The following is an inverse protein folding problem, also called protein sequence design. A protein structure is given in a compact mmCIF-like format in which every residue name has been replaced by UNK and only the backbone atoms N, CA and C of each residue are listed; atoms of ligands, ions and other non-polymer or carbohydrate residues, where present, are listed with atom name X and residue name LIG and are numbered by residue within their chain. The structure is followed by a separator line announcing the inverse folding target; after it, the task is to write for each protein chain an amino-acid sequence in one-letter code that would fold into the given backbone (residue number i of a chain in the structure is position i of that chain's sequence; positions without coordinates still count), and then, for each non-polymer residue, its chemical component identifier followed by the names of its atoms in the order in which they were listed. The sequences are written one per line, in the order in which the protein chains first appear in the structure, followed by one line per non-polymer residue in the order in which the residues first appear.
data_IF_018967259754
#
_entry.id   IF_018967259754
#
_cell.length_a   1.000
_cell.length_b   1.000
_cell.length_c   1.000
_cell.angle_alpha   90.00
_cell.angle_beta   90.00
_cell.angle_gamma   90.00
#
_symmetry.space_group_name_H-M   'P 1'
#
loop_
_entity.id
_entity.type
_entity.pdbx_description
1 polymer ?
#
# COMPACT_ATOMS: atom_id res chain seq x y z
N UNK A 1 -4.79 18.26 7.87
CA UNK A 1 -6.41 18.11 7.52
C UNK A 1 -6.35 17.36 5.91
N UNK A 2 -7.13 16.60 6.01
CA UNK A 2 -6.83 15.06 4.75
C UNK A 2 -8.41 15.54 4.28
N UNK A 3 -7.73 16.37 2.56
CA UNK A 3 -8.72 17.02 1.65
C UNK A 3 -10.16 15.63 1.42
N UNK A 4 -9.97 15.09 1.12
CA UNK A 4 -10.95 14.15 0.67
C UNK A 4 -11.85 13.39 1.41
N UNK A 5 -11.88 14.28 2.52
CA UNK A 5 -12.84 13.18 4.06
C UNK A 5 -13.48 14.38 4.13
N UNK A 6 -13.19 15.73 3.87
CA UNK A 6 -14.67 16.75 3.68
C UNK A 6 -14.74 17.48 2.52
N UNK A 7 -16.68 16.90 2.67
CA UNK A 7 -16.93 17.46 1.34
C UNK A 7 -16.50 18.79 0.69
N UNK A 8 -16.70 20.09 1.84
CA UNK A 8 -15.81 21.52 1.24
C UNK A 8 -14.40 21.39 0.66
N UNK A 9 -13.58 20.90 1.42
CA UNK A 9 -11.98 20.27 0.67
C UNK A 9 -12.09 19.64 -0.46
N UNK A 10 -13.27 18.68 -0.82
CA UNK A 10 -13.49 18.24 -1.86
C UNK A 10 -13.98 19.04 -3.34
N UNK A 11 -14.62 20.38 -3.11
CA UNK A 11 -15.45 20.74 -3.75
C UNK A 11 -13.71 22.16 -4.14
N UNK A 12 -12.87 22.58 -3.46
CA UNK A 12 -12.14 23.69 -3.43
C UNK A 12 -11.11 22.82 -4.63
N UNK A 13 -10.68 21.21 -4.10
CA UNK A 13 -9.78 20.52 -5.48
C UNK A 13 -10.55 19.69 -6.64
N UNK A 14 -11.46 19.82 -6.71
CA UNK A 14 -12.24 19.92 -8.37
C UNK A 14 -12.03 19.74 -9.10
N UNK A 15 -11.68 21.43 -9.58
CA UNK A 15 -11.71 22.29 -10.52
C UNK A 15 -10.08 21.82 -10.89
N UNK A 16 -9.36 22.00 -9.79
CA UNK A 16 -7.50 20.74 -10.44
C UNK A 16 -7.96 19.95 -11.16
N UNK A 17 -8.17 18.93 -10.18
CA UNK A 17 -8.67 17.21 -10.71
C UNK A 17 -9.29 17.71 -12.14
N UNK A 18 -10.20 18.37 -12.46
CA UNK A 18 -11.14 18.76 -13.97
C UNK A 18 -9.58 18.79 -15.18
N UNK A 19 -9.09 19.65 -14.21
CA UNK A 19 -7.73 20.22 -15.23
C UNK A 19 -6.75 19.34 -15.48
N UNK A 20 -6.92 18.87 -14.49
CA UNK A 20 -5.67 17.63 -14.94
C UNK A 20 -6.19 16.41 -15.40
N UNK A 21 -7.77 15.95 -15.39
CA UNK A 21 -8.45 15.12 -16.82
C UNK A 21 -8.66 14.05 -15.11
N UNK A 22 -7.98 13.52 -13.69
CA UNK A 22 -8.02 12.73 -13.23
C UNK A 22 -9.25 11.82 -13.22
N UNK A 23 -10.65 12.26 -14.40
CA UNK A 23 -11.53 11.17 -14.42
C UNK A 23 -11.15 10.26 -15.29
N UNK A 24 -9.63 10.11 -15.85
CA UNK A 24 -9.62 9.31 -17.24
C UNK A 24 -8.54 8.36 -17.01
N UNK A 25 -8.95 7.34 -17.56
CA UNK A 25 -7.55 6.30 -17.27
C UNK A 25 -6.05 6.47 -17.33
N UNK A 26 -5.11 6.25 -16.87
CA UNK A 26 -3.71 6.61 -17.36
C UNK A 26 -3.08 6.06 -18.50
N UNK A 27 -3.75 5.12 -19.39
CA UNK A 27 -3.78 4.66 -20.31
C UNK A 27 -4.48 5.68 -21.31
N UNK A 28 -5.56 5.74 -20.98
CA UNK A 28 -6.34 7.15 -22.02
C UNK A 28 -5.49 8.30 -22.09
N UNK A 29 -5.33 8.15 -21.09
CA UNK A 29 -4.24 9.60 -20.76
C UNK A 29 -3.46 9.89 -21.55
N UNK A 30 -2.27 9.13 -21.39
CA UNK A 30 -1.00 8.80 -22.67
C UNK A 30 -1.65 8.34 -24.01
N UNK A 31 -2.84 7.55 -24.62
CA UNK A 31 -2.98 7.51 -25.62
C UNK A 31 -3.56 8.65 -26.40
N UNK A 32 -3.63 10.15 -25.45
CA UNK A 32 -4.04 11.13 -26.25
C UNK A 32 -2.46 11.90 -27.07
N UNK A 33 -1.64 11.52 -26.34
CA UNK A 33 -0.02 12.20 -26.61
C UNK A 33 0.88 11.14 -27.54
N UNK A 34 0.42 9.80 -27.24
CA UNK A 34 1.08 8.75 -27.87
C UNK A 34 0.66 7.77 -29.30
N UNK A 35 1.00 7.57 -30.00
CA UNK A 35 0.49 6.64 -31.17
C UNK A 35 1.50 5.47 -31.12
N UNK A 36 2.44 5.19 -30.56
CA UNK A 36 2.50 3.93 -30.77
C UNK A 36 2.55 2.81 -29.46
N UNK A 37 2.09 2.03 -29.74
CA UNK A 37 1.22 1.11 -28.68
C UNK A 37 2.54 0.39 -27.21
N UNK A 38 3.37 0.23 -27.68
CA UNK A 38 4.28 -0.07 -26.79
C UNK A 38 5.07 0.92 -25.86
N UNK A 39 5.01 2.62 -26.86
CA UNK A 39 5.25 3.53 -25.82
C UNK A 39 4.09 3.62 -24.84
N UNK A 40 3.01 3.70 -25.29
CA UNK A 40 1.70 3.99 -24.33
C UNK A 40 2.19 3.21 -23.53
N UNK A 41 2.16 1.38 -23.18
CA UNK A 41 2.57 0.90 -22.45
C UNK A 41 3.29 1.38 -21.34
N UNK A 42 4.75 1.75 -21.90
CA UNK A 42 5.77 2.14 -21.14
C UNK A 42 5.52 3.07 -20.56
N UNK A 43 4.85 4.51 -20.89
CA UNK A 43 4.35 5.62 -20.10
C UNK A 43 2.95 5.71 -19.51
N UNK A 44 2.47 4.14 -19.08
CA UNK A 44 1.06 3.92 -18.46
C UNK A 44 1.60 2.78 -17.38
N UNK A 45 2.53 2.16 -17.56
CA UNK A 45 2.73 1.33 -16.08
C UNK A 45 2.58 1.22 -15.04
N UNK A 46 3.00 2.79 -14.59
CA UNK A 46 3.39 3.09 -12.78
C UNK A 46 2.17 2.96 -12.23
N UNK A 47 0.77 2.72 -12.90
CA UNK A 47 -0.22 2.42 -11.55
C UNK A 47 0.11 1.42 -10.90
N UNK A 48 0.84 0.24 -11.45
CA UNK A 48 1.20 -1.41 -11.04
C UNK A 48 2.26 -1.30 -9.64
N UNK A 49 3.16 -0.14 -9.79
CA UNK A 49 3.39 0.13 -8.42
C UNK A 49 2.70 0.38 -7.20
N UNK A 50 1.74 0.94 -7.39
CA UNK A 50 0.49 0.82 -6.18
C UNK A 50 -0.65 -0.34 -6.46
N UNK A 51 -0.32 -1.19 -7.48
CA UNK A 51 -1.31 -2.52 -7.78
C UNK A 51 -2.78 -2.11 -8.52
N UNK A 52 -2.54 -1.15 -9.60
CA UNK A 52 -3.73 0.31 -9.61
C UNK A 52 -3.53 -0.45 -11.38
N UNK A 53 -4.69 -1.14 -12.10
CA UNK A 53 -4.45 -0.99 -13.51
C UNK A 53 -4.74 0.41 -14.43
N UNK A 54 -3.81 0.60 -15.20
CA UNK A 54 -3.26 1.32 -16.02
C UNK A 54 -4.99 1.88 -16.70
N UNK A 55 -5.61 0.45 -17.33
CA UNK A 55 -7.04 1.07 -17.70
C UNK A 55 -7.59 1.66 -16.94
N UNK A 56 -8.04 1.52 -15.85
CA UNK A 56 -9.15 1.93 -14.86
C UNK A 56 -8.51 3.24 -13.57
N UNK A 57 -7.10 3.22 -13.69
CA UNK A 57 -6.82 3.61 -12.65
C UNK A 57 -6.71 5.39 -13.04
N UNK A 58 -6.71 6.20 -12.52
CA UNK A 58 -6.91 7.66 -12.70
C UNK A 58 -5.34 8.13 -12.95
N UNK A 59 -5.88 9.18 -14.46
CA UNK A 59 -4.43 9.98 -14.94
C UNK A 59 -3.69 10.30 -13.97
N UNK A 60 -4.01 10.74 -12.77
CA UNK A 60 -3.14 11.58 -11.33
C UNK A 60 -2.17 10.90 -11.62
N UNK A 61 -1.95 9.13 -11.57
CA UNK A 61 -0.69 8.70 -11.30
C UNK A 61 0.53 8.76 -12.76
N UNK A 62 -0.05 9.51 -13.73
CA UNK A 62 1.03 9.86 -14.30
C UNK A 62 2.03 11.15 -13.53
N UNK A 63 1.40 11.79 -13.12
CA UNK A 63 2.56 12.70 -12.20
C UNK A 63 3.90 11.83 -11.59
N UNK A 64 4.21 10.43 -11.54
CA UNK A 64 5.09 9.76 -11.16
C UNK A 64 6.10 10.04 -12.31
N UNK A 65 5.87 10.13 -13.44
CA UNK A 65 6.86 10.33 -14.55
C UNK A 65 7.36 11.54 -14.03
N UNK A 66 6.61 12.95 -13.81
CA UNK A 66 6.93 14.19 -13.55
C UNK A 66 7.66 14.27 -12.17
N UNK A 67 7.74 13.57 -11.32
CA UNK A 67 8.57 13.64 -10.27
C UNK A 67 10.02 12.81 -10.70
N UNK A 68 9.74 11.36 -11.23
CA UNK A 68 10.79 11.27 -11.72
C UNK A 68 12.34 11.77 -12.64
N UNK A 69 11.47 12.06 -13.32
CA UNK A 69 12.27 13.75 -14.08
C UNK A 69 12.69 14.39 -13.40
N UNK A 70 11.93 15.23 -12.14
CA UNK A 70 12.77 16.31 -11.42
C UNK A 70 13.56 15.86 -10.52
N UNK A 71 13.04 14.52 -9.46
CA UNK A 71 13.82 14.59 -8.44
C UNK A 71 15.10 13.01 -8.82
N UNK A 72 14.68 12.58 -9.58
CA UNK A 72 15.21 11.48 -10.30
C UNK A 72 14.88 9.69 -9.92
N UNK A 73 15.66 8.77 -9.97
CA UNK A 73 15.17 7.84 -9.14
C UNK A 73 16.46 7.09 -8.70
N UNK A 74 16.32 6.60 -7.32
CA UNK A 74 17.42 6.69 -6.15
C UNK A 74 17.27 5.12 -5.80
N UNK A 75 18.61 4.65 -5.55
CA UNK A 75 18.96 3.04 -4.82
C UNK A 75 19.17 3.50 -3.45
N UNK A 76 19.18 2.75 -2.65
CA UNK A 76 19.78 2.73 -1.57
C UNK A 76 21.12 1.92 -1.94
N UNK A 77 22.26 2.66 -0.83
CA UNK A 77 23.42 1.92 -0.76
C UNK A 77 23.41 0.73 -0.29
N UNK A 78 24.04 -0.23 -0.69
CA UNK A 78 23.81 -1.72 -0.16
C UNK A 78 22.19 -2.51 -0.14
N UNK A 79 21.45 -1.35 -1.45
CA UNK A 79 20.58 -2.15 -1.22
C UNK A 79 19.29 -1.84 -0.63
N UNK A 80 17.78 -2.96 -1.04
CA UNK A 80 16.44 -2.16 -0.06
C UNK A 80 16.89 -2.77 1.24
N UNK A 81 17.32 -3.84 1.42
CA UNK A 81 17.88 -4.45 2.70
C UNK A 81 18.69 -3.78 3.76
N UNK A 82 19.65 -2.82 3.11
CA UNK A 82 20.47 -1.61 3.95
C UNK A 82 19.06 -0.97 4.71
N UNK A 83 18.33 -0.23 3.71
CA UNK A 83 17.51 0.73 4.30
C UNK A 83 16.08 0.27 5.38
N UNK A 84 16.18 -1.05 4.79
CA UNK A 84 15.37 -1.56 6.25
C UNK A 84 16.44 -1.99 7.56
N UNK A 85 17.28 -2.07 7.19
CA UNK A 85 18.41 -2.53 8.46
C UNK A 85 18.39 -0.88 9.16
N UNK A 86 18.97 -0.05 8.14
CA UNK A 86 18.34 1.46 9.08
C UNK A 86 17.25 1.92 9.41
N UNK A 87 16.19 1.82 8.97
CA UNK A 87 15.09 2.02 10.00
C UNK A 87 14.40 0.91 10.75
N UNK A 88 15.10 -0.16 10.95
CA UNK A 88 14.91 -1.00 12.37
C UNK A 88 16.29 -0.21 13.79
N UNK A 89 17.19 -0.08 12.90
CA UNK A 89 18.02 0.55 13.76
C UNK A 89 17.89 1.66 14.54
N UNK A 90 17.19 2.80 13.71
CA UNK A 90 15.88 3.68 14.14
C UNK A 90 15.10 3.48 15.19
N UNK A 91 14.49 2.43 14.43
CA UNK A 91 13.23 1.94 15.67
C UNK A 91 13.71 1.54 17.01
N UNK A 92 14.71 0.76 17.29
CA UNK A 92 15.02 0.53 18.64
C UNK A 92 15.88 1.38 19.24
N UNK A 93 16.78 2.56 18.26
CA UNK A 93 16.94 3.42 19.16
C UNK A 93 16.03 4.63 19.77
N UNK A 94 14.73 4.36 19.19
CA UNK A 94 14.33 5.09 19.94
C UNK A 94 13.29 4.10 20.52
N UNK A 95 13.79 3.19 21.78
CA UNK A 95 12.90 2.41 22.62
C UNK A 95 12.35 1.62 22.05
N UNK A 96 11.99 1.11 20.50
CA UNK A 96 10.69 0.37 20.47
C UNK A 96 11.55 -1.36 20.53
N UNK A 97 10.82 -2.38 20.48
CA UNK A 97 11.46 -3.55 20.36
C UNK A 97 10.99 -4.89 19.08
N UNK A 98 11.73 -5.62 18.02
CA UNK A 98 11.25 -6.14 17.39
C UNK A 98 11.65 -7.38 17.68
N UNK A 99 10.19 -8.19 17.36
CA UNK A 99 9.89 -9.52 17.40
C UNK A 99 9.68 -10.30 16.48
N UNK A 100 10.81 -11.00 15.73
CA UNK A 100 10.89 -12.10 14.49
C UNK A 100 10.14 -13.15 14.78
N UNK A 101 9.82 -13.52 13.65
CA UNK A 101 9.10 -15.37 14.07
C UNK A 101 8.32 -15.43 15.13
N UNK A 102 7.24 -14.22 15.18
CA UNK A 102 6.18 -13.67 16.13
C UNK A 102 4.66 -13.73 15.26
N UNK A 103 4.28 -15.28 14.55
CA UNK A 103 2.95 -14.73 14.04
C UNK A 103 1.64 -14.80 15.11
N UNK A 104 1.22 -13.56 14.94
CA UNK A 104 0.26 -13.12 15.74
C UNK A 104 -1.00 -14.50 15.11
N UNK A 105 -1.76 -14.83 16.10
CA UNK A 105 -3.13 -16.00 15.95
C UNK A 105 -4.02 -15.00 16.07
N UNK A 106 -3.93 -13.68 17.45
CA UNK A 106 -5.39 -12.80 17.61
C UNK A 106 -4.62 -11.93 17.71
N UNK A 107 -5.57 -10.72 18.00
CA UNK A 107 -5.51 -9.41 18.42
C UNK A 107 -7.35 -9.28 19.34
N UNK A 108 -6.54 -9.33 20.63
CA UNK A 108 -7.11 -9.43 22.10
C UNK A 108 -8.03 -7.89 22.03
N UNK A 109 -9.02 -8.01 22.18
CA UNK A 109 -10.31 -6.98 22.53
C UNK A 109 -11.11 -7.03 23.61
N UNK A 110 -11.29 -5.74 24.42
CA UNK A 110 -12.10 -5.75 25.86
C UNK A 110 -13.00 -4.11 25.33
N UNK A 111 -13.99 -4.44 25.34
CA UNK A 111 -14.87 -3.56 25.30
C UNK A 111 -15.07 -2.78 23.59
N UNK A 112 -14.72 -3.86 22.83
CA UNK A 112 -14.57 -3.47 21.49
C UNK A 112 -13.27 -2.34 21.32
N UNK A 113 -12.57 -2.42 22.27
CA UNK A 113 -10.97 -1.60 21.54
C UNK A 113 -10.30 -2.60 21.44
N UNK A 114 -8.99 -2.51 21.07
CA UNK A 114 -7.72 -3.70 21.12
C UNK A 114 -7.07 -3.14 22.00
N UNK A 115 -6.50 -4.67 22.84
CA UNK A 115 -5.94 -4.55 24.24
C UNK A 115 -4.88 -5.12 24.26
N UNK A 116 -4.52 -5.99 23.04
CA UNK A 116 -3.45 -7.03 22.52
C UNK A 116 -3.20 -7.55 21.55
N UNK A 117 -1.84 -8.49 21.66
CA UNK A 117 -1.96 -9.38 20.77
C UNK A 117 -1.81 -10.68 21.22
N UNK A 118 -1.88 -12.09 20.87
CA UNK A 118 -1.84 -13.22 21.29
C UNK A 118 -0.91 -13.72 19.78
N UNK A 119 0.06 -14.74 19.81
CA UNK A 119 0.79 -15.19 18.61
C UNK A 119 0.67 -16.57 18.83
N UNK A 120 0.53 -17.70 18.09
CA UNK A 120 0.69 -18.86 17.49
C UNK A 120 1.25 -19.59 18.78
N UNK A 121 2.93 -19.51 18.87
CA UNK A 121 3.26 -20.07 19.96
C UNK A 121 2.88 -19.55 21.71
N UNK A 122 2.10 -19.01 21.71
CA UNK A 122 1.42 -18.45 23.28
C UNK A 122 1.71 -17.24 23.88
N UNK A 123 2.23 -16.60 23.40
CA UNK A 123 3.04 -15.61 23.66
C UNK A 123 2.18 -14.45 23.86
N UNK A 124 1.52 -13.52 25.09
CA UNK A 124 0.61 -12.47 24.76
C UNK A 124 1.82 -11.47 25.35
N UNK A 125 0.82 -9.86 24.64
CA UNK A 125 1.45 -8.88 25.03
C UNK A 125 0.26 -7.61 25.27
N UNK A 126 0.10 -7.09 26.18
CA UNK A 126 -0.71 -5.78 26.30
C UNK A 126 -0.58 -4.65 25.77
N UNK A 127 -1.37 -3.89 25.12
CA UNK A 127 -0.75 -2.76 24.30
C UNK A 127 -2.05 -1.70 24.41
N UNK A 128 -1.62 -0.76 24.29
CA UNK A 128 -2.82 0.50 24.44
C UNK A 128 -3.07 0.98 23.00
N UNK A 129 -2.48 -0.02 22.06
CA UNK A 129 -3.38 0.30 20.97
C UNK A 129 -2.52 -0.42 20.19
N UNK A 130 -3.46 -1.27 18.64
CA UNK A 130 -2.81 -2.05 17.93
C UNK A 130 -2.64 -1.70 16.21
N UNK A 131 -1.90 -1.41 15.84
CA UNK A 131 -1.56 -1.10 14.43
C UNK A 131 -1.29 -2.79 13.53
N UNK A 132 -2.18 -2.97 12.54
CA UNK A 132 -2.10 -3.90 11.64
C UNK A 132 -1.19 -3.25 10.46
N UNK A 133 -0.54 -3.68 9.68
CA UNK A 133 0.30 -4.13 8.16
C UNK A 133 0.02 -4.98 7.54
N UNK A 134 -0.67 -5.76 8.18
CA UNK A 134 -1.10 -7.59 7.34
C UNK A 134 -2.45 -7.25 6.37
N UNK A 135 -2.41 -8.15 5.34
CA UNK A 135 -3.61 -8.24 4.74
C UNK A 135 -5.02 -7.45 5.57
N UNK A 136 -5.49 -6.67 4.54
CA UNK A 136 -7.15 -5.99 5.84
C UNK A 136 -8.41 -6.85 5.79
N UNK A 137 -8.29 -8.31 4.88
CA UNK A 137 -8.67 -9.38 5.03
C UNK A 137 -8.36 -10.09 6.10
N UNK A 138 -7.28 -10.30 5.98
CA UNK A 138 -7.04 -11.44 6.45
C UNK A 138 -7.09 -10.83 8.30
N UNK A 139 -6.67 -9.47 8.57
CA UNK A 139 -6.70 -8.76 9.92
C UNK A 139 -8.28 -8.90 10.35
N UNK A 140 -9.16 -8.52 9.51
CA UNK A 140 -10.60 -8.79 10.10
C UNK A 140 -11.20 -10.00 10.42
N UNK A 141 -10.52 -11.12 9.24
CA UNK A 141 -11.11 -12.40 8.92
C UNK A 141 -10.47 -13.06 10.08
N UNK A 142 -9.61 -13.36 10.38
CA UNK A 142 -8.65 -14.42 10.95
C UNK A 142 -8.13 -13.80 12.24
N UNK A 143 -7.92 -12.24 12.56
CA UNK A 143 -6.96 -12.06 13.28
C UNK A 143 -8.67 -11.27 14.43
N UNK A 144 -9.35 -10.64 13.57
CA UNK A 144 -10.59 -10.37 14.49
C UNK A 144 -11.69 -10.92 14.86
N UNK A 145 -11.58 -12.14 13.82
CA UNK A 145 -12.73 -12.94 13.14
C UNK A 145 -13.56 -13.28 14.83
N UNK A 146 -13.28 -13.41 15.71
CA UNK A 146 -13.95 -14.19 16.83
C UNK A 146 -14.76 -12.42 17.76
N UNK A 147 -14.73 -11.42 17.01
CA UNK A 147 -15.57 -10.49 17.54
C UNK A 147 -16.64 -10.20 16.15
N UNK A 148 -17.93 -9.33 16.59
CA UNK A 148 -19.27 -9.65 15.58
C UNK A 148 -18.11 -8.16 14.51
N UNK A 149 -17.24 -7.13 15.23
CA UNK A 149 -17.43 -6.13 14.51
C UNK A 149 -16.37 -6.55 13.44
N UNK A 150 -15.18 -7.80 13.69
CA UNK A 150 -14.22 -8.37 12.50
C UNK A 150 -15.44 -9.08 11.62
N UNK A 151 -16.03 -9.85 11.95
CA UNK A 151 -16.81 -10.73 11.18
C UNK A 151 -17.90 -9.95 10.50
N UNK A 152 -17.98 -9.02 10.64
CA UNK A 152 -19.03 -7.25 9.53
C UNK A 152 -18.26 -7.10 8.73
N UNK A 153 -16.98 -6.51 9.13
CA UNK A 153 -16.13 -6.18 8.38
C UNK A 153 -15.33 -6.71 7.54
N UNK A 154 -15.19 -8.40 8.14
CA UNK A 154 -14.59 -9.29 6.81
C UNK A 154 -15.74 -9.28 5.94
N UNK A 155 -16.91 -9.70 5.72
CA UNK A 155 -17.90 -9.69 5.03
C UNK A 155 -18.17 -8.38 3.85
N UNK A 156 -18.12 -7.67 4.61
CA UNK A 156 -17.86 -5.85 3.47
C UNK A 156 -16.83 -6.13 2.96
N UNK A 157 -15.55 -6.46 3.04
CA UNK A 157 -14.19 -5.88 2.33
C UNK A 157 -14.20 -7.16 1.77
N UNK A 158 -14.78 -8.94 1.97
CA UNK A 158 -15.12 -9.88 0.70
C UNK A 158 -15.52 -9.16 -0.29
N UNK A 159 -16.36 -8.21 -0.61
CA UNK A 159 -17.15 -8.43 -1.38
C UNK A 159 -16.63 -6.74 -2.83
N UNK A 160 -15.33 -6.42 -2.13
CA UNK A 160 -14.57 -5.75 -2.93
C UNK A 160 -13.98 -6.05 -4.00
N UNK A 161 -13.73 -5.00 -5.12
CA UNK A 161 -12.51 -5.53 -5.85
C UNK A 161 -11.41 -5.15 -4.89
N UNK A 162 -10.52 -6.36 -5.52
CA UNK A 162 -9.16 -6.50 -4.91
C UNK A 162 -8.10 -6.07 -5.63
N UNK A 163 -7.23 -5.21 -5.11
CA UNK A 163 -5.93 -5.20 -6.68
C UNK A 163 -5.08 -6.57 -6.84
N UNK A 164 -4.72 -6.24 -8.46
CA UNK A 164 -3.41 -7.22 -8.82
C UNK A 164 -2.22 -7.69 -7.64
N UNK A 165 -2.02 -8.82 -7.89
CA UNK A 165 -0.90 -9.18 -6.91
C UNK A 165 0.39 -9.03 -7.56
N UNK A 166 1.51 -9.08 -7.33
CA UNK A 166 2.75 -9.41 -8.03
C UNK A 166 3.50 -10.52 -7.72
N UNK A 167 4.60 -11.45 -8.84
CA UNK A 167 4.75 -12.59 -8.48
C UNK A 167 6.57 -11.87 -9.00
N UNK A 168 7.01 -12.11 -8.34
CA UNK A 168 8.44 -11.79 -8.56
C UNK A 168 9.33 -12.56 -8.38
N UNK A 169 10.23 -12.43 -9.91
CA UNK A 169 11.24 -13.88 -9.97
C UNK A 169 12.68 -12.71 -9.73
N UNK A 170 13.36 -12.92 -8.76
CA UNK A 170 15.15 -12.76 -8.44
C UNK A 170 15.96 -13.54 -9.34
N UNK A 171 16.75 -13.31 -9.91
CA UNK A 171 17.53 -14.07 -11.15
C UNK A 171 18.83 -13.23 -10.84
N UNK A 172 20.15 -14.04 -11.00
CA UNK A 172 21.55 -13.85 -11.30
C UNK A 172 21.79 -14.08 -12.88
N UNK A 173 22.79 -13.29 -13.54
CA UNK A 173 23.07 -13.71 -14.80
C UNK A 173 24.24 -14.12 -14.49
N UNK A 174 25.60 -14.36 -15.50
CA UNK A 174 26.97 -15.01 -15.93
C UNK A 174 27.47 -13.87 -16.31
N UNK A 175 26.52 -13.34 -17.51
CA UNK A 175 27.00 -11.59 -17.72
C UNK A 175 26.14 -10.65 -18.09
N UNK A 176 26.87 -9.67 -18.26
CA UNK A 176 25.95 -8.48 -18.34
C UNK A 176 25.37 -7.78 -19.82
N UNK A 177 24.48 -7.46 -19.91
CA UNK A 177 23.53 -7.39 -20.63
C UNK A 177 23.22 -6.02 -20.91
#
# INVERSE_FOLDING_TARGET
HNPFLMFGSMMRVTPDLMKLQAYRSVYKQVARFVADEHLRQAFSFHPLLVGGNPFQTSSIYALIHALEREWGVWFARGGTGALIRGLVKLFEELGGTIRLNAEVAKIDTAEGKAKGVTTHDGWHGDFDAVASNGDVLHTYRDLLGHTDRGRKKARTLNSNRWSMSLFVIYFGLKRVH
#
